data_IF_589796264731
#
_entry.id   IF_589796264731
#
_cell.length_a   1.000
_cell.length_b   1.000
_cell.length_c   1.000
_cell.angle_alpha   90.00
_cell.angle_beta   90.00
_cell.angle_gamma   90.00
#
_symmetry.space_group_name_H-M   'P 1'
#
loop_
_entity.id
_entity.type
_entity.pdbx_description
1 polymer ?
#
# COMPACT_ATOMS: atom_id res chain seq x y z
N UNK A 1 8.55 -17.91 -23.59
CA UNK A 1 8.22 -18.50 -21.75
C UNK A 1 8.67 -18.32 -21.01
N UNK A 2 8.73 -16.79 -20.94
CA UNK A 2 9.51 -16.26 -19.52
C UNK A 2 8.09 -15.47 -18.37
N UNK A 3 7.81 -16.39 -17.45
CA UNK A 3 6.91 -16.32 -16.60
C UNK A 3 7.51 -15.06 -15.18
N UNK A 4 7.16 -14.05 -15.85
CA UNK A 4 7.18 -12.73 -14.80
C UNK A 4 6.04 -12.28 -14.20
N UNK A 5 4.44 -12.80 -14.68
CA UNK A 5 3.37 -12.32 -14.36
C UNK A 5 2.94 -12.44 -12.31
N UNK A 6 3.91 -11.91 -11.86
CA UNK A 6 3.21 -11.42 -10.64
C UNK A 6 3.30 -10.09 -10.15
N UNK A 7 1.96 -9.17 -10.25
CA UNK A 7 1.57 -7.77 -9.87
C UNK A 7 2.13 -7.18 -10.41
N UNK A 8 1.82 -6.22 -11.52
CA UNK A 8 2.65 -5.47 -12.12
C UNK A 8 1.99 -4.00 -11.31
N UNK A 9 2.55 -3.28 -10.38
CA UNK A 9 1.79 -2.58 -9.59
C UNK A 9 2.78 -0.97 -10.12
N UNK A 10 1.79 0.29 -10.44
CA UNK A 10 1.99 1.03 -10.79
C UNK A 10 2.29 1.99 -9.14
N UNK A 11 4.06 2.36 -9.21
CA UNK A 11 4.44 3.12 -7.93
C UNK A 11 4.55 4.68 -8.72
N UNK A 12 4.79 5.59 -7.85
CA UNK A 12 5.50 6.73 -8.75
C UNK A 12 6.87 6.64 -8.06
N UNK A 13 7.98 6.92 -9.17
CA UNK A 13 8.64 7.61 -9.41
C UNK A 13 9.75 8.55 -9.05
N UNK A 14 8.82 9.77 -9.29
CA UNK A 14 8.88 11.26 -8.40
C UNK A 14 7.38 11.99 -8.07
N UNK A 15 8.01 12.65 -6.98
CA UNK A 15 6.74 12.80 -6.00
C UNK A 15 5.78 13.90 -6.24
N UNK A 16 4.45 14.03 -6.84
CA UNK A 16 4.06 15.28 -7.46
C UNK A 16 2.73 15.20 -6.43
N UNK A 17 2.41 16.41 -5.42
CA UNK A 17 1.41 16.42 -4.81
C UNK A 17 -0.06 15.81 -5.62
N UNK A 18 -0.36 16.64 -6.34
CA UNK A 18 -1.79 16.29 -6.79
C UNK A 18 -1.91 14.76 -7.03
N UNK A 19 -1.17 14.59 -7.86
CA UNK A 19 -1.15 12.78 -8.69
C UNK A 19 -0.95 12.16 -7.34
N UNK A 20 -0.17 12.42 -6.13
CA UNK A 20 -0.25 11.69 -4.98
C UNK A 20 -1.39 11.49 -4.34
N UNK A 21 -2.59 12.51 -4.23
CA UNK A 21 -3.41 12.87 -3.78
C UNK A 21 -4.71 12.32 -4.21
N UNK A 22 -4.33 11.60 -5.97
CA UNK A 22 -5.67 10.75 -6.62
C UNK A 22 -5.26 9.39 -7.36
N UNK A 23 -6.07 8.74 -6.88
CA UNK A 23 -6.56 7.61 -6.54
C UNK A 23 -5.82 6.92 -7.85
N UNK A 24 -5.57 7.41 -8.98
CA UNK A 24 -5.30 7.07 -10.61
C UNK A 24 -4.70 7.48 -11.02
N UNK A 25 -3.66 8.72 -10.04
CA UNK A 25 -2.61 9.44 -10.69
C UNK A 25 -2.88 10.79 -11.51
N UNK A 26 -4.42 11.05 -11.65
CA UNK A 26 -4.41 11.80 -13.22
C UNK A 26 -5.00 13.09 -12.96
N UNK A 27 -5.53 13.31 -11.42
CA UNK A 27 -6.14 14.67 -10.96
C UNK A 27 -4.82 15.88 -11.27
N UNK A 28 -5.47 16.81 -11.62
CA UNK A 28 -4.67 18.14 -12.15
C UNK A 28 -4.89 19.29 -11.23
N UNK A 29 -5.95 19.12 -10.33
CA UNK A 29 -6.07 20.68 -9.57
C UNK A 29 -5.94 19.41 -8.05
N UNK A 30 -5.42 20.34 -7.32
CA UNK A 30 -5.70 20.18 -5.40
C UNK A 30 -7.13 20.00 -5.39
N UNK A 31 -7.71 18.90 -4.62
CA UNK A 31 -8.96 18.56 -4.58
C UNK A 31 -8.83 18.46 -3.17
N UNK A 32 -8.23 18.15 -2.01
CA UNK A 32 -7.94 18.16 -0.77
C UNK A 32 -7.37 19.57 0.11
N UNK A 33 -7.28 20.33 1.17
CA UNK A 33 -6.35 21.26 1.56
C UNK A 33 -5.03 20.50 2.25
N UNK A 34 -4.58 19.39 2.11
CA UNK A 34 -3.67 18.89 2.40
C UNK A 34 -2.73 18.84 1.23
N UNK A 35 -3.43 18.66 -0.12
CA UNK A 35 -3.21 17.99 -1.52
C UNK A 35 -2.35 19.51 -1.96
N UNK A 36 -3.47 20.98 -1.46
CA UNK A 36 -3.20 22.29 -1.49
C UNK A 36 -2.22 22.57 -0.93
N UNK A 37 -1.81 22.32 0.38
CA UNK A 37 -0.71 22.73 1.24
C UNK A 37 0.47 22.01 0.49
N UNK A 38 0.65 20.91 0.67
CA UNK A 38 1.93 20.15 -0.27
C UNK A 38 2.37 21.18 -1.56
N UNK A 39 1.18 21.52 -2.59
CA UNK A 39 1.46 21.56 -4.07
C UNK A 39 2.07 23.13 -3.61
N UNK A 40 1.64 23.95 -2.30
CA UNK A 40 2.31 25.52 -1.82
C UNK A 40 3.37 25.28 -1.38
N UNK A 41 3.89 24.05 -0.45
CA UNK A 41 4.88 23.46 -0.13
C UNK A 41 6.09 23.87 -1.00
N UNK A 42 5.58 22.75 -2.21
CA UNK A 42 6.38 22.28 -3.39
C UNK A 42 6.61 23.78 -4.07
N UNK A 43 5.61 24.82 -4.27
CA UNK A 43 6.13 26.09 -5.52
C UNK A 43 6.86 27.17 -4.67
N UNK A 44 6.40 26.90 -3.21
CA UNK A 44 7.64 28.16 -2.49
C UNK A 44 8.77 27.18 -2.07
N UNK A 45 9.27 26.18 -2.25
CA UNK A 45 10.01 25.92 -1.72
C UNK A 45 10.80 25.62 -0.39
N UNK A 46 9.47 25.38 0.57
CA UNK A 46 9.18 25.36 2.21
C UNK A 46 10.06 24.33 2.62
N UNK A 47 10.43 23.03 2.05
CA UNK A 47 10.87 22.10 2.66
C UNK A 47 12.40 21.90 1.90
N UNK A 48 13.18 21.73 2.52
CA UNK A 48 14.59 21.15 2.44
C UNK A 48 14.32 19.76 2.82
N UNK A 49 14.20 18.68 2.14
CA UNK A 49 14.87 17.14 2.45
C UNK A 49 16.09 17.02 3.12
N UNK A 50 17.19 17.13 2.65
CA UNK A 50 18.63 17.79 3.07
C UNK A 50 19.40 18.22 4.41
N UNK A 51 18.25 19.19 4.25
CA UNK A 51 18.62 20.41 5.74
C UNK A 51 18.62 19.63 7.36
N UNK A 52 18.09 18.29 7.20
CA UNK A 52 18.34 17.79 8.69
C UNK A 52 19.62 17.46 9.25
N UNK A 53 20.22 17.85 9.71
CA UNK A 53 21.72 17.17 9.94
C UNK A 53 21.69 15.61 10.61
N UNK A 54 20.58 15.38 11.64
CA UNK A 54 20.32 14.03 12.03
C UNK A 54 19.71 12.92 11.11
N UNK A 55 19.90 13.00 9.85
CA UNK A 55 20.13 12.26 8.70
C UNK A 55 21.63 12.14 8.28
N UNK A 56 21.82 11.00 8.82
CA UNK A 56 23.13 10.48 8.69
C UNK A 56 22.95 9.18 7.89
N UNK A 57 23.92 8.90 6.91
CA UNK A 57 24.35 7.59 6.56
C UNK A 57 23.94 7.42 4.84
N UNK A 58 24.05 6.47 4.03
CA UNK A 58 23.51 6.02 2.33
C UNK A 58 22.44 5.86 2.52
N UNK A 59 21.43 7.05 1.90
CA UNK A 59 20.29 6.70 1.62
C UNK A 59 19.79 5.43 1.07
N UNK A 60 19.96 4.60 0.25
CA UNK A 60 20.55 3.73 -0.40
C UNK A 60 20.29 2.54 0.19
N UNK A 61 21.34 2.87 1.35
CA UNK A 61 21.56 1.58 2.51
C UNK A 61 19.80 1.49 3.81
N UNK A 62 19.62 2.90 3.64
CA UNK A 62 18.44 3.06 4.84
C UNK A 62 17.30 2.45 4.03
N UNK A 63 16.35 1.79 5.11
CA UNK A 63 14.70 1.80 5.05
C UNK A 63 14.34 2.56 5.95
N UNK A 64 12.84 2.92 5.69
CA UNK A 64 11.46 3.70 6.18
C UNK A 64 11.19 2.61 6.89
N UNK A 65 10.55 2.54 8.47
CA UNK A 65 9.73 1.64 9.24
C UNK A 65 8.68 2.20 9.80
N UNK A 66 7.71 2.31 9.35
CA UNK A 66 6.45 3.09 9.76
C UNK A 66 5.51 2.15 10.63
N UNK A 67 4.43 3.19 11.07
CA UNK A 67 3.20 2.49 11.88
C UNK A 67 3.89 1.63 13.14
N UNK A 68 5.28 1.95 13.52
CA UNK A 68 5.69 1.48 15.26
C UNK A 68 4.64 1.45 16.30
N UNK A 69 4.64 0.74 17.51
CA UNK A 69 4.04 0.96 18.59
C UNK A 69 4.69 2.00 19.39
N UNK A 70 3.85 3.44 20.03
CA UNK A 70 4.35 4.16 20.74
C UNK A 70 5.34 3.67 22.03
N UNK A 71 5.12 2.37 22.61
CA UNK A 71 6.32 1.74 23.42
C UNK A 71 7.22 1.24 23.11
N UNK A 72 7.63 0.80 21.51
CA UNK A 72 8.66 0.13 20.81
C UNK A 72 9.68 0.82 20.86
N UNK A 73 10.76 0.66 21.81
CA UNK A 73 11.82 0.60 21.75
C UNK A 73 13.10 0.75 20.66
N UNK A 74 13.78 1.83 20.60
CA UNK A 74 15.15 1.49 19.88
C UNK A 74 15.98 -0.09 20.16
N UNK A 75 16.16 -1.04 20.95
CA UNK A 75 16.83 -2.13 20.86
C UNK A 75 15.78 -2.90 20.69
N UNK A 76 14.61 -2.97 21.08
CA UNK A 76 13.56 -3.92 20.58
C UNK A 76 13.65 -4.00 18.93
N UNK A 77 13.31 -2.57 18.11
CA UNK A 77 13.55 -2.31 16.56
C UNK A 77 14.68 -2.72 16.07
N UNK A 78 15.93 -2.77 17.05
CA UNK A 78 17.30 -3.04 16.22
C UNK A 78 17.16 -4.56 16.08
N UNK A 79 16.61 -5.83 17.54
CA UNK A 79 16.67 -6.80 17.48
C UNK A 79 15.99 -7.37 16.59
N UNK A 80 14.66 -6.53 16.19
CA UNK A 80 13.41 -7.26 15.08
C UNK A 80 14.32 -7.18 13.58
N UNK A 81 14.70 -5.99 13.65
CA UNK A 81 15.40 -5.42 12.53
C UNK A 81 17.05 -6.40 11.72
N UNK A 82 17.50 -6.57 13.16
CA UNK A 82 18.80 -7.84 12.79
C UNK A 82 18.28 -8.58 12.01
N UNK A 83 17.36 -9.33 11.87
CA UNK A 83 17.31 -10.92 11.74
C UNK A 83 17.29 -10.77 9.97
N UNK A 84 17.14 -9.28 9.16
CA UNK A 84 17.82 -9.35 7.89
C UNK A 84 18.76 -8.82 7.01
N UNK A 85 19.67 -8.38 8.05
CA UNK A 85 21.13 -7.85 7.95
C UNK A 85 21.50 -6.57 8.53
N UNK A 86 23.10 -6.54 8.89
CA UNK A 86 23.38 -6.07 10.17
C UNK A 86 23.25 -4.13 10.21
N UNK A 87 22.42 -3.97 11.40
CA UNK A 87 21.92 -2.78 11.58
C UNK A 87 23.02 -1.37 11.53
N UNK A 88 23.80 -0.97 10.97
CA UNK A 88 24.52 0.11 10.86
C UNK A 88 24.08 1.63 11.36
N UNK A 89 23.25 1.74 11.27
CA UNK A 89 22.45 3.02 12.30
C UNK A 89 20.93 2.69 12.65
N UNK A 90 20.76 3.30 13.52
CA UNK A 90 18.92 3.21 13.85
C UNK A 90 18.26 4.41 14.62
N UNK A 91 17.89 5.23 13.52
CA UNK A 91 17.11 6.25 14.50
C UNK A 91 15.41 6.49 14.05
N UNK A 92 15.22 5.89 16.16
CA UNK A 92 13.77 6.08 16.61
C UNK A 92 13.09 7.59 16.00
N UNK A 93 12.50 8.14 15.40
CA UNK A 93 11.68 9.64 15.38
C UNK A 93 10.84 9.73 16.86
N UNK A 94 11.58 10.38 17.53
CA UNK A 94 10.50 11.46 18.94
C UNK A 94 10.14 12.29 18.81
N UNK A 95 9.57 12.92 19.30
CA UNK A 95 9.04 14.04 19.42
C UNK A 95 10.15 15.07 20.35
N UNK A 96 9.74 16.23 19.99
CA UNK A 96 11.14 17.07 20.23
C UNK A 96 10.91 17.46 22.14
N UNK A 97 9.53 17.51 22.02
CA UNK A 97 9.52 17.98 23.38
C UNK A 97 8.96 17.26 24.86
N UNK A 98 8.32 16.36 23.95
CA UNK A 98 7.58 15.38 24.88
C UNK A 98 8.52 13.87 24.69
N UNK A 99 9.04 13.90 24.04
CA UNK A 99 10.31 12.41 23.71
C UNK A 99 9.42 11.07 23.57
N UNK A 100 8.21 11.71 22.79
CA UNK A 100 7.13 10.41 22.97
C UNK A 100 7.76 9.98 21.02
N UNK A 101 7.46 8.12 21.20
CA UNK A 101 7.97 7.83 20.08
C UNK A 101 6.56 8.52 18.94
N UNK A 102 7.04 8.54 17.47
CA UNK A 102 6.11 9.10 16.51
C UNK A 102 5.50 7.72 15.82
N UNK A 103 6.46 6.89 15.73
CA UNK A 103 5.35 5.21 15.48
C UNK A 103 6.39 5.25 14.37
N UNK A 104 7.45 5.99 13.93
CA UNK A 104 8.23 5.30 13.25
C UNK A 104 9.53 5.74 13.12
N UNK A 105 10.66 5.08 12.49
CA UNK A 105 12.34 5.04 12.38
C UNK A 105 12.69 5.15 10.91
N UNK A 106 14.11 5.10 11.25
CA UNK A 106 15.05 4.58 10.23
C UNK A 106 15.92 3.90 10.02
N UNK A 107 16.04 3.01 9.08
CA UNK A 107 17.31 1.99 9.44
C UNK A 107 18.12 1.61 9.13
N UNK A 108 19.21 2.01 8.94
CA UNK A 108 20.95 1.89 7.75
C UNK A 108 21.26 0.59 7.94
N UNK A 109 21.72 -0.26 6.90
CA UNK A 109 22.17 -1.63 6.60
C UNK A 109 23.94 -1.31 6.28
N UNK A 110 24.17 -2.37 6.56
CA UNK A 110 25.95 -1.97 6.09
C UNK A 110 25.55 -2.48 4.69
N UNK A 111 24.83 -3.21 3.99
CA UNK A 111 24.47 -3.10 2.56
C UNK A 111 23.39 -2.64 1.93
N UNK A 112 23.27 -2.18 0.38
CA UNK A 112 21.85 -2.07 0.02
C UNK A 112 21.35 -3.40 -0.39
N UNK A 113 22.05 -4.81 0.24
CA UNK A 113 21.53 -6.09 -0.63
C UNK A 113 20.63 -6.33 0.58
N UNK A 114 20.90 -6.22 1.80
CA UNK A 114 20.33 -6.26 3.30
C UNK A 114 19.37 -4.92 3.27
N UNK A 115 19.50 -3.98 3.01
CA UNK A 115 18.25 -2.78 2.97
C UNK A 115 17.21 -3.93 2.16
N UNK A 116 17.42 -4.00 1.19
CA UNK A 116 16.82 -5.00 -0.41
C UNK A 116 15.88 -5.95 0.43
N UNK A 117 16.15 -6.92 1.32
CA UNK A 117 15.95 -7.53 2.01
C UNK A 117 15.19 -7.54 2.62
N UNK A 118 15.55 -6.36 3.48
CA UNK A 118 14.60 -5.84 4.81
C UNK A 118 13.11 -5.43 4.16
N UNK A 119 13.41 -4.70 3.28
CA UNK A 119 12.18 -4.03 1.96
C UNK A 119 11.25 -4.93 1.58
N UNK A 120 11.99 -6.38 1.44
CA UNK A 120 10.98 -7.65 0.76
C UNK A 120 10.25 -7.88 1.87
N UNK A 121 10.80 -8.68 2.96
CA UNK A 121 10.58 -9.54 3.58
C UNK A 121 9.86 -8.61 5.08
N UNK A 122 10.45 -7.99 5.52
CA UNK A 122 10.07 -6.68 6.71
C UNK A 122 8.47 -6.37 6.57
N UNK A 123 8.05 -6.14 5.61
CA UNK A 123 6.60 -6.08 5.26
C UNK A 123 5.71 -6.18 5.87
N UNK A 124 4.89 -5.69 6.09
CA UNK A 124 3.91 -6.16 7.54
C UNK A 124 3.98 -7.65 8.62
N UNK A 125 5.30 -7.09 8.47
CA UNK A 125 5.98 -8.13 10.22
C UNK A 125 5.36 -7.54 11.38
N UNK A 126 4.91 -7.80 12.18
CA UNK A 126 4.29 -7.66 13.89
C UNK A 126 6.08 -7.72 14.69
N UNK A 127 5.92 -6.58 15.22
CA UNK A 127 6.69 -5.54 15.85
C UNK A 127 6.02 -4.99 16.85
N UNK A 128 6.10 -5.76 18.73
CA UNK A 128 4.90 -5.48 20.12
C UNK A 128 3.64 -5.20 19.39
N UNK A 129 3.17 -6.52 18.23
CA UNK A 129 1.56 -6.47 17.86
C UNK A 129 1.35 -5.56 17.03
N UNK A 130 2.08 -4.73 16.56
CA UNK A 130 1.62 -3.77 15.53
C UNK A 130 2.02 -4.29 13.94
N UNK A 131 1.36 -4.43 12.89
CA UNK A 131 1.79 -4.23 11.69
C UNK A 131 2.99 -3.44 10.99
N UNK A 132 3.52 -3.45 11.08
CA UNK A 132 4.66 -2.50 10.55
C UNK A 132 4.87 -2.34 8.58
N UNK A 133 4.75 -1.09 8.60
CA UNK A 133 5.28 -0.73 6.96
C UNK A 133 6.86 -0.65 6.99
N UNK A 134 7.14 -0.69 6.04
CA UNK A 134 8.57 -0.82 5.28
C UNK A 134 8.80 0.02 3.74
N UNK A 135 9.24 0.53 3.69
CA UNK A 135 9.37 1.58 2.46
C UNK A 135 10.73 2.05 2.29
N UNK A 136 10.98 2.46 1.27
CA UNK A 136 12.29 2.97 0.66
C UNK A 136 12.95 4.46 1.52
N UNK A 137 13.98 4.88 1.46
CA UNK A 137 13.85 6.04 2.67
C UNK A 137 13.63 7.80 1.41
N UNK A 138 11.88 7.43 1.00
CA UNK A 138 11.73 8.64 0.10
C UNK A 138 12.12 10.18 0.18
N UNK A 139 12.42 9.99 0.88
CA UNK A 139 12.70 12.09 1.85
C UNK A 139 14.01 11.94 0.79
N UNK A 140 15.00 11.45 0.52
CA UNK A 140 15.96 11.38 0.11
C UNK A 140 16.33 10.75 -1.53
N UNK A 141 15.41 9.49 -1.59
CA UNK A 141 15.61 8.55 -3.31
C UNK A 141 14.40 9.28 -3.69
N UNK A 142 13.10 9.66 -3.55
CA UNK A 142 12.23 10.14 -4.31
C UNK A 142 12.39 11.95 -4.55
N UNK A 143 12.67 12.14 -5.77
CA UNK A 143 12.55 13.63 -6.21
C UNK A 143 11.07 14.24 -6.07
N UNK A 144 10.56 15.80 -5.61
CA UNK A 144 9.90 16.14 -4.75
C UNK A 144 8.87 15.67 -4.07
N UNK A 145 9.58 14.73 -3.38
CA UNK A 145 8.84 14.31 -1.91
C UNK A 145 8.31 15.78 -1.20
N UNK A 146 7.45 15.40 -0.27
CA UNK A 146 6.95 16.05 0.57
C UNK A 146 6.40 15.48 1.35
N UNK A 147 6.52 15.70 2.90
CA UNK A 147 6.59 14.49 4.30
C UNK A 147 4.82 15.10 4.15
N UNK A 148 4.14 14.29 5.01
CA UNK A 148 2.82 14.37 5.47
C UNK A 148 2.41 15.71 6.78
N UNK A 149 4.07 15.82 7.55
CA UNK A 149 3.12 17.32 8.19
C UNK A 149 2.82 18.58 7.32
N UNK A 150 3.42 18.09 5.91
CA UNK A 150 2.79 19.52 4.93
C UNK A 150 1.96 19.06 3.80
N UNK A 151 1.07 18.11 4.11
CA UNK A 151 0.05 17.50 3.40
C UNK A 151 0.72 16.66 1.98
N UNK A 152 1.61 16.28 2.16
CA UNK A 152 2.31 15.16 1.22
C UNK A 152 2.15 13.70 2.33
N UNK A 153 3.09 13.00 1.81
CA UNK A 153 2.89 11.56 2.30
C UNK A 153 2.46 10.68 1.12
N UNK A 154 2.56 9.35 1.94
CA UNK A 154 2.38 8.33 1.11
C UNK A 154 1.23 7.35 1.68
N UNK A 155 0.03 6.35 1.52
CA UNK A 155 -0.58 5.69 2.52
C UNK A 155 -2.00 7.06 2.80
N UNK A 156 -2.05 6.55 4.00
CA UNK A 156 -3.54 6.84 5.13
C UNK A 156 -4.18 6.26 5.19
N UNK A 157 -5.32 6.26 6.11
CA UNK A 157 -6.30 5.51 6.40
C UNK A 157 -7.66 6.34 5.74
N UNK A 158 -8.86 5.61 5.24
CA UNK A 158 -9.63 6.18 4.60
C UNK A 158 -10.45 7.25 5.43
N UNK A 159 -10.70 6.42 7.18
CA UNK A 159 -11.21 7.09 7.99
C UNK A 159 -10.09 8.52 8.70
N UNK A 160 -8.90 8.95 8.22
CA UNK A 160 -8.30 10.04 8.15
C UNK A 160 -8.89 11.26 7.32
N UNK A 161 -9.24 10.73 6.22
CA UNK A 161 -9.57 11.79 4.99
C UNK A 161 -8.61 12.41 4.35
N UNK A 162 -7.45 11.57 4.35
CA UNK A 162 -6.33 12.30 4.21
C UNK A 162 -5.48 11.18 3.38
N UNK A 163 -5.52 10.11 2.38
CA UNK A 163 -5.08 9.30 1.22
C UNK A 163 -4.32 10.00 0.55
N UNK A 164 -3.10 9.03 -0.07
CA UNK A 164 -2.17 9.57 -0.56
C UNK A 164 -1.73 8.35 -1.44
N UNK A 165 -1.30 8.19 -2.73
CA UNK A 165 -0.97 6.82 -3.50
C UNK A 165 0.44 6.81 -4.50
N UNK A 166 0.88 5.86 -5.05
CA UNK A 166 1.51 5.98 -5.64
C UNK A 166 2.60 5.05 -4.78
N UNK A 167 2.37 4.84 -3.76
CA UNK A 167 2.94 4.17 -2.64
C UNK A 167 2.99 2.53 -2.49
N UNK A 168 3.98 1.98 -2.27
CA UNK A 168 3.46 0.13 -1.55
C UNK A 168 2.03 -0.10 -1.06
N UNK A 169 1.84 0.61 -0.29
CA UNK A 169 0.49 0.19 0.62
C UNK A 169 -1.01 0.79 -0.12
N UNK A 170 -0.36 1.73 -1.11
CA UNK A 170 -1.78 2.43 -1.88
C UNK A 170 -0.78 2.82 -3.14
N UNK A 171 -0.95 1.60 -4.31
CA UNK A 171 -0.22 1.98 -5.31
C UNK A 171 -1.48 2.56 -5.94
N UNK A 172 -1.34 3.71 -7.61
CA UNK A 172 -2.37 3.91 -8.00
C UNK A 172 -3.33 2.58 -8.73
N UNK A 173 -4.48 3.11 -8.95
CA UNK A 173 -5.63 2.28 -9.27
C UNK A 173 -5.79 2.87 -10.95
N UNK A 174 -6.52 1.44 -11.49
CA UNK A 174 -7.25 2.03 -13.14
C UNK A 174 -8.12 3.25 -12.61
N UNK A 175 -8.44 4.23 -13.88
CA UNK A 175 -9.16 5.02 -13.47
C UNK A 175 -10.71 4.43 -13.79
N UNK A 176 -11.70 5.34 -13.40
CA UNK A 176 -12.92 4.85 -14.12
C UNK A 176 -13.53 4.47 -15.59
N UNK A 177 -12.60 5.82 -16.04
CA UNK A 177 -13.19 5.57 -17.48
C UNK A 177 -11.45 6.20 -17.88
N UNK A 178 -11.35 5.40 -19.00
CA UNK A 178 -10.02 5.18 -19.64
C UNK A 178 -9.35 7.03 -20.13
N UNK A 179 -8.34 6.86 -19.78
CA UNK A 179 -7.95 8.53 -20.25
C UNK A 179 -7.60 8.23 -21.74
N UNK A 180 -8.24 9.18 -22.78
CA UNK A 180 -7.00 9.22 -23.94
C UNK A 180 -5.59 9.50 -23.47
N UNK A 181 -4.73 8.46 -24.40
CA UNK A 181 -3.71 9.23 -24.82
C UNK A 181 -3.33 10.24 -24.94
N UNK A 182 -4.03 10.69 -25.90
CA UNK A 182 -3.10 12.11 -25.72
C UNK A 182 -3.57 13.25 -24.57
N UNK A 183 -4.50 12.68 -23.86
CA UNK A 183 -4.68 13.91 -22.52
C UNK A 183 -3.47 13.52 -21.45
N UNK A 184 -3.24 12.08 -21.56
CA UNK A 184 -2.48 11.77 -20.30
C UNK A 184 -1.03 12.46 -20.98
N UNK A 185 -0.74 12.59 -22.44
CA UNK A 185 0.38 13.41 -22.81
C UNK A 185 0.81 14.99 -22.41
N UNK A 186 -0.51 15.58 -23.18
CA UNK A 186 -0.69 16.79 -22.86
C UNK A 186 -0.46 16.98 -20.74
N UNK A 187 -0.80 15.93 -19.96
CA UNK A 187 -0.88 16.07 -18.43
C UNK A 187 0.66 16.15 -17.99
N UNK A 188 1.28 15.64 -19.26
CA UNK A 188 2.81 15.07 -18.68
C UNK A 188 2.65 13.18 -17.32
N UNK A 189 1.77 13.06 -17.78
CA UNK A 189 1.35 11.33 -16.74
C UNK A 189 2.06 10.41 -17.46
N UNK A 190 3.11 9.70 -16.79
CA UNK A 190 3.28 8.40 -17.96
C UNK A 190 2.49 7.74 -17.72
N UNK A 191 2.18 6.94 -18.68
CA UNK A 191 1.50 5.71 -18.61
C UNK A 191 2.00 4.76 -17.94
N UNK A 192 1.39 3.65 -17.27
CA UNK A 192 2.14 2.90 -15.98
C UNK A 192 3.06 1.94 -17.17
N UNK A 193 3.98 1.61 -16.82
CA UNK A 193 5.43 0.85 -17.23
C UNK A 193 5.23 -0.25 -18.38
N UNK A 194 3.85 -1.20 -17.62
CA UNK A 194 3.82 -2.18 -18.31
C UNK A 194 2.47 -2.01 -19.20
N UNK A 195 1.23 -0.74 -19.27
CA UNK A 195 0.39 -0.46 -19.60
C UNK A 195 -1.06 -1.33 -19.04
N UNK A 196 -1.07 -1.78 -17.72
CA UNK A 196 -1.79 -2.31 -17.11
C UNK A 196 -1.83 -1.93 -15.22
N UNK A 197 -2.80 -0.97 -14.98
CA UNK A 197 -3.15 -0.49 -13.38
C UNK A 197 -3.51 -1.26 -12.72
N UNK A 198 -3.47 -1.52 -11.55
CA UNK A 198 -4.05 -2.19 -10.97
C UNK A 198 -5.16 -2.40 -10.94
N UNK A 199 -6.72 -3.22 -10.56
CA UNK A 199 -7.73 -3.23 -11.02
C UNK A 199 -8.03 -2.68 -9.54
N UNK A 200 -9.39 -2.10 -9.68
CA UNK A 200 -9.87 -1.38 -8.61
C UNK A 200 -10.13 -2.67 -7.46
N UNK A 201 -10.72 -3.34 -7.64
CA UNK A 201 -10.50 -4.69 -6.20
C UNK A 201 -9.11 -5.39 -6.38
N UNK A 202 -8.27 -5.16 -7.48
CA UNK A 202 -7.19 -5.69 -7.25
C UNK A 202 -6.61 -5.55 -5.46
N UNK A 203 -6.19 -6.60 -4.68
CA UNK A 203 -5.63 -6.38 -3.46
C UNK A 203 -4.36 -6.68 -3.74
N UNK A 204 -3.40 -6.26 -3.15
CA UNK A 204 -1.53 -6.09 -3.85
C UNK A 204 -1.33 -7.88 -2.88
N UNK A 205 -1.07 -8.52 -3.58
CA UNK A 205 -0.37 -9.82 -3.59
C UNK A 205 0.49 -9.51 -2.15
N UNK A 206 0.17 -10.78 -0.48
CA UNK A 206 0.68 -10.44 0.25
C UNK A 206 2.41 -10.90 -0.06
N UNK A 207 3.29 -10.43 0.59
CA UNK A 207 4.55 -11.12 0.43
C UNK A 207 4.75 -12.76 0.44
N UNK A 208 5.13 -13.12 -0.37
CA UNK A 208 5.55 -14.29 -0.48
C UNK A 208 6.43 -14.64 0.37
N UNK A 209 6.26 -15.34 1.21
CA UNK A 209 7.06 -16.06 2.26
C UNK A 209 7.57 -16.99 1.82
N UNK A 210 8.93 -17.46 1.15
CA UNK A 210 9.51 -18.74 0.67
C UNK A 210 9.97 -19.25 1.79
N UNK A 211 8.89 -19.98 2.25
CA UNK A 211 9.60 -21.30 3.80
C UNK A 211 10.34 -22.04 2.88
N UNK A 212 11.43 -22.25 3.52
CA UNK A 212 12.83 -23.37 3.33
C UNK A 212 12.23 -24.30 3.18
N UNK A 213 13.12 -24.95 1.78
CA UNK A 213 13.10 -26.53 1.74
C UNK A 213 14.70 -26.11 0.62
N UNK A 214 15.75 -26.01 1.36
CA UNK A 214 16.90 -26.97 0.98
C UNK A 214 17.54 -27.57 1.85
N UNK A 215 17.60 -28.69 1.82
CA UNK A 215 18.85 -29.79 2.23
C UNK A 215 18.73 -31.14 1.45
N UNK A 216 19.14 -31.58 0.45
CA UNK A 216 20.31 -32.64 0.70
C UNK A 216 19.51 -33.76 1.08
N UNK A 217 20.16 -35.11 -0.24
CA UNK A 217 21.17 -35.31 -1.20
C UNK A 217 20.44 -37.05 -1.82
N UNK A 218 21.59 -36.77 -2.32
CA UNK A 218 21.88 -38.30 -3.67
C UNK A 218 21.17 -39.40 -3.93
N UNK A 219 20.44 -39.48 -5.32
CA UNK A 219 20.70 -40.32 -6.21
C UNK A 219 20.36 -42.15 -6.13
N UNK A 220 20.13 -42.81 -7.21
CA UNK A 220 20.32 -42.80 -8.69
C UNK A 220 19.11 -43.41 -9.39
N UNK A 221 19.19 -43.30 -10.71
CA UNK A 221 18.32 -43.80 -11.56
C UNK A 221 18.11 -45.71 -11.60
N UNK A 222 16.64 -45.74 -11.87
CA UNK A 222 16.08 -46.99 -12.67
C UNK A 222 14.80 -46.43 -13.59
N UNK A 223 15.66 -46.69 -14.90
CA UNK A 223 14.84 -47.83 -15.69
C UNK A 223 13.29 -47.93 -16.25
N UNK A 224 13.17 -46.94 -17.00
CA UNK A 224 11.64 -47.53 -18.07
C UNK A 224 11.55 -48.91 -18.13
N UNK A 225 10.11 -49.26 -17.81
CA UNK A 225 9.54 -50.14 -18.43
C UNK A 225 7.99 -50.69 -18.68
N UNK A 226 7.69 -49.89 -20.08
CA UNK A 226 6.57 -50.40 -20.62
C UNK A 226 5.51 -51.55 -19.91
N UNK A 227 3.87 -51.05 -19.91
CA UNK A 227 3.22 -52.20 -20.27
C UNK A 227 2.07 -51.78 -20.26
N UNK A 228 1.49 -52.32 -21.55
CA UNK A 228 0.25 -52.16 -21.86
C UNK A 228 -1.27 -53.06 -21.00
N UNK A 229 -2.54 -52.33 -21.07
CA UNK A 229 -3.58 -52.85 -21.17
C UNK A 229 -4.74 -51.81 -21.30
N UNK A 230 -5.71 -51.60 -22.13
CA UNK A 230 -6.12 -51.97 -22.50
C UNK A 230 -7.77 -51.67 -22.19
N UNK A 231 -8.51 -50.79 -22.98
CA UNK A 231 -10.13 -50.10 -22.98
C UNK A 231 -10.80 -51.18 -22.74
N UNK A 232 -12.07 -51.02 -22.22
CA UNK A 232 -13.72 -51.08 -23.13
C UNK A 232 -14.48 -49.72 -23.28
N UNK A 233 -14.70 -49.63 -24.19
CA UNK A 233 -15.95 -48.98 -24.99
C UNK A 233 -17.22 -49.41 -25.04
N UNK A 234 -18.28 -48.54 -25.27
CA UNK A 234 -19.48 -48.88 -25.43
C UNK A 234 -20.60 -47.92 -24.21
N UNK A 235 -21.38 -47.23 -24.05
CA UNK A 235 -22.53 -47.15 -25.31
C UNK A 235 -23.30 -45.74 -24.97
N UNK A 236 -23.51 -45.16 -25.86
CA UNK A 236 -24.11 -43.83 -26.01
C UNK A 236 -25.54 -44.03 -25.54
N UNK A 237 -26.05 -43.18 -25.31
CA UNK A 237 -28.03 -42.70 -25.60
C UNK A 237 -28.13 -41.24 -24.91
N UNK A 238 -28.45 -40.59 -25.69
CA UNK A 238 -29.24 -39.21 -25.81
C UNK A 238 -30.39 -39.40 -25.50
N UNK A 239 -30.67 -38.28 -24.77
CA UNK A 239 -32.29 -37.59 -25.16
C UNK A 239 -32.55 -36.97 -23.65
N UNK A 240 -32.79 -35.66 -23.41
CA UNK A 240 -33.67 -34.55 -24.05
C UNK A 240 -34.82 -34.52 -22.72
N UNK A 241 -35.08 -33.34 -22.07
CA UNK A 241 -36.41 -32.62 -21.32
C UNK A 241 -37.40 -33.22 -20.95
N UNK A 242 -37.68 -32.64 -19.42
CA UNK A 242 -38.99 -31.79 -19.26
C UNK A 242 -38.83 -32.51 -17.75
N UNK A 243 -38.70 -31.34 -16.85
CA UNK A 243 -40.07 -30.15 -15.95
C UNK A 243 -40.74 -31.05 -15.50
N UNK A 244 -41.11 -29.73 -13.79
CA UNK A 244 -41.61 -29.57 -13.08
C UNK A 244 -41.73 -31.24 -12.12
N UNK A 245 -42.15 -30.98 -10.53
CA UNK A 245 -42.60 -29.86 -9.86
C UNK A 245 -42.08 -29.99 -8.51
N UNK A 246 -41.98 -29.17 -7.65
CA UNK A 246 -42.66 -29.15 -6.19
C UNK A 246 -41.46 -29.36 -4.98
N UNK A 247 -41.12 -28.27 -4.23
CA UNK A 247 -41.75 -27.79 -2.83
C UNK A 247 -40.85 -27.88 -1.65
N UNK A 248 -40.47 -26.64 -0.84
CA UNK A 248 -40.67 -26.69 0.20
C UNK A 248 -39.93 -25.48 0.74
N UNK A 249 -41.07 -24.33 1.26
CA UNK A 249 -40.17 -23.86 2.57
C UNK A 249 -38.93 -23.13 3.16
N UNK A 250 -39.18 -21.85 3.21
CA UNK A 250 -38.84 -21.24 4.76
C UNK A 250 -39.06 -19.68 4.66
N UNK A 251 -40.11 -19.62 5.63
CA UNK A 251 -40.56 -18.44 6.14
C UNK A 251 -39.17 -17.49 6.64
N UNK A 252 -39.07 -15.96 6.76
CA UNK A 252 -39.30 -15.13 7.91
C UNK A 252 -39.32 -13.83 7.67
N UNK A 253 -40.32 -13.72 7.92
CA UNK A 253 -40.57 -11.72 8.05
C UNK A 253 -39.84 -11.15 8.81
N UNK A 254 -39.50 -9.75 8.36
CA UNK A 254 -39.30 -8.39 8.91
C UNK A 254 -39.57 -7.22 7.99
N UNK A 255 -40.61 -6.27 7.59
CA UNK A 255 -40.87 -5.27 7.95
C UNK A 255 -41.51 -4.38 9.14
N UNK A 256 -40.88 -3.55 9.01
CA UNK A 256 -41.71 -2.04 9.92
C UNK A 256 -40.56 -0.91 10.09
N UNK A 257 -41.07 0.60 10.03
CA UNK A 257 -41.68 1.04 9.39
C UNK A 257 -41.42 2.49 9.15
N UNK A 258 -41.41 3.91 8.72
CA UNK A 258 -41.25 4.75 9.25
C UNK A 258 -41.94 5.74 10.39
N UNK A 259 -41.54 6.07 10.77
CA UNK A 259 -42.31 7.92 11.39
C UNK A 259 -41.21 8.63 11.29
N UNK A 260 -41.38 10.14 10.86
CA UNK A 260 -41.43 11.42 11.16
C UNK A 260 -41.70 11.85 12.42
N UNK A 261 -40.77 12.69 13.06
CA UNK A 261 -41.11 13.75 13.74
C UNK A 261 -40.29 15.07 13.59
N UNK A 262 -40.87 15.76 12.62
CA UNK A 262 -40.49 17.36 12.69
C UNK A 262 -40.53 17.92 14.20
N UNK A 263 -39.34 19.05 14.54
CA UNK A 263 -39.50 20.02 15.60
C UNK A 263 -38.33 21.12 15.24
N UNK A 264 -39.43 22.41 14.43
CA UNK A 264 -39.06 23.66 14.48
C UNK A 264 -39.02 24.00 16.10
N UNK A 265 -38.32 25.19 16.25
CA UNK A 265 -38.24 26.44 17.14
C UNK A 265 -37.46 27.41 16.31
N UNK A 266 -37.07 28.47 16.07
CA UNK A 266 -36.52 29.68 16.08
C UNK A 266 -37.00 30.43 17.62
N UNK A 267 -35.83 31.10 18.05
CA UNK A 267 -36.04 32.19 18.40
C UNK A 267 -34.93 32.74 18.79
N UNK A 268 -35.20 34.55 18.20
CA UNK A 268 -34.23 35.60 17.73
C UNK A 268 -34.27 35.97 19.44
N UNK A 269 -32.87 36.70 20.15
CA UNK A 269 -33.29 38.24 21.07
C UNK A 269 -31.82 38.46 20.52
N UNK A 270 -31.90 39.97 20.18
CA UNK A 270 -31.27 41.19 20.05
C UNK A 270 -30.56 41.74 21.50
N UNK A 271 -29.79 42.60 21.35
CA UNK A 271 -29.45 44.32 21.79
C UNK A 271 -29.13 44.15 23.34
N UNK A 272 -27.47 44.60 23.53
CA UNK A 272 -27.51 45.72 24.39
C UNK A 272 -25.87 46.13 24.30
N UNK A 273 -25.29 47.35 23.72
CA UNK A 273 -24.28 48.05 23.83
C UNK A 273 -24.32 48.97 24.69
N UNK A 274 -23.72 49.49 25.84
CA UNK A 274 -23.13 50.31 26.45
C UNK A 274 -21.91 50.64 27.03
#
# INVERSE_FOLDING_TARGET
>A
MSNANINAVFYADTYHPIQAGSIDGTDTLPHDNAVYRAVLCSAAGLYDPFGDPKVIGDPYCTVFVGRLSRFTDEETLRKAMSKYGTVKNLRLVRHIVTGASRGYAFVEYETEREMRRAYEDAHHSLIDDYEVIVDYYRQHLMPGWIPRRLGGGLGGKKESGQLRFGGRERPFRAPLRPIPYADLQRLGIPPPPEGRYMSRFQVPSPPRCRSSHADMDDSPARQRRSRDKEEPSHRRHRRSADRDDSSHKHHKHREHLHQHKKRSTSRDYDFLDH
#
